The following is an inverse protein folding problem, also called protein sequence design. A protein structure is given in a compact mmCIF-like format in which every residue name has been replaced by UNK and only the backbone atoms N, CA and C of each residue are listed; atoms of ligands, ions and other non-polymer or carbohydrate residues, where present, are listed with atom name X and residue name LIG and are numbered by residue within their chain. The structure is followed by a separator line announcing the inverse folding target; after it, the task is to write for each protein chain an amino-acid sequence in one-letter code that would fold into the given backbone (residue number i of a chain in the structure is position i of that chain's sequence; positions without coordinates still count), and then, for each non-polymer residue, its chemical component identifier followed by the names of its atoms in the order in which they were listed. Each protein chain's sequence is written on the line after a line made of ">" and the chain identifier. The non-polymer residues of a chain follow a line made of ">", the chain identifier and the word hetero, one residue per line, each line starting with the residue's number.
data_IF_286604477388
#
_entry.id   IF_286604477388
#
_cell.length_a   1.000
_cell.length_b   1.000
_cell.length_c   1.000
_cell.angle_alpha   90.00
_cell.angle_beta   90.00
_cell.angle_gamma   90.00
#
_symmetry.space_group_name_H-M   'P 1'
#
loop_
_entity.id
_entity.type
_entity.pdbx_description
1 polymer ?
#
# COMPACT_ATOMS: atom_id res chain seq x y z
N UNK A 1 17.39 -17.37 -2.68
CA UNK A 1 16.89 -16.38 -2.33
C UNK A 1 17.78 -15.91 -1.14
N UNK A 2 16.99 -14.65 -0.24
CA UNK A 2 17.99 -14.24 0.93
C UNK A 2 17.38 -14.93 2.69
N UNK A 3 18.04 -15.46 3.13
CA UNK A 3 17.21 -15.07 4.78
C UNK A 3 15.86 -14.76 4.75
N UNK A 4 15.93 -13.45 4.90
CA UNK A 4 15.07 -12.65 5.04
C UNK A 4 13.55 -13.20 4.26
N UNK A 5 14.34 -13.55 3.17
CA UNK A 5 12.57 -14.30 2.40
C UNK A 5 12.06 -15.44 2.84
N UNK A 6 13.23 -16.47 2.96
CA UNK A 6 12.77 -17.33 3.34
C UNK A 6 12.77 -17.08 4.76
N UNK A 7 12.44 -16.67 5.90
CA UNK A 7 11.88 -16.18 6.78
C UNK A 7 10.15 -15.97 6.60
N UNK A 8 10.10 -15.34 6.07
CA UNK A 8 9.04 -14.34 5.11
C UNK A 8 8.17 -15.68 5.28
N UNK A 9 8.47 -16.64 3.90
CA UNK A 9 8.07 -17.97 3.47
C UNK A 9 7.52 -19.11 4.68
N UNK A 10 8.14 -19.25 5.61
CA UNK A 10 8.50 -20.18 6.55
C UNK A 10 6.95 -19.14 7.60
N UNK A 11 7.24 -18.07 8.19
CA UNK A 11 6.08 -17.41 8.85
C UNK A 11 4.50 -17.90 8.08
N UNK A 12 4.53 -17.15 6.89
CA UNK A 12 3.37 -17.55 6.15
C UNK A 12 2.90 -18.75 5.91
N UNK A 13 3.62 -20.11 5.78
CA UNK A 13 3.24 -21.31 5.57
C UNK A 13 3.06 -21.97 6.97
N UNK A 14 3.63 -21.62 8.29
CA UNK A 14 3.49 -21.89 9.61
C UNK A 14 2.50 -21.07 9.99
N UNK A 15 1.74 -19.76 9.56
CA UNK A 15 0.86 -18.61 10.30
C UNK A 15 -0.32 -19.75 10.16
N UNK A 16 -1.59 -19.54 11.46
CA UNK A 16 -2.38 -20.37 11.97
C UNK A 16 -2.34 -21.91 11.45
N UNK A 17 -1.40 -22.43 12.05
CA UNK A 17 -1.05 -24.11 11.96
C UNK A 17 -0.79 -24.19 13.85
N UNK A 18 -1.05 -25.72 14.09
CA UNK A 18 -0.15 -26.08 15.47
C UNK A 18 1.51 -25.88 14.81
N UNK A 19 2.10 -25.74 13.96
CA UNK A 19 3.93 -25.61 14.05
C UNK A 19 3.88 -24.09 15.12
N UNK A 20 2.75 -22.95 15.01
CA UNK A 20 2.47 -21.66 16.13
C UNK A 20 1.97 -22.48 17.31
N UNK A 21 1.38 -23.51 18.13
CA UNK A 21 0.89 -23.91 18.83
C UNK A 21 -0.84 -22.93 18.70
N UNK A 22 -1.45 -23.05 19.98
CA UNK A 22 -2.57 -22.25 19.78
C UNK A 22 -3.53 -22.24 20.87
N UNK A 23 -4.66 -22.37 20.93
CA UNK A 23 -5.89 -22.72 22.66
C UNK A 23 -7.25 -22.96 21.86
N UNK A 24 -8.03 -24.29 22.90
CA UNK A 24 -9.02 -24.65 22.10
C UNK A 24 -9.88 -23.34 23.67
N UNK A 25 -11.14 -23.34 22.22
CA UNK A 25 -12.51 -22.43 22.73
C UNK A 25 -13.14 -23.24 23.39
N UNK A 26 -13.60 -23.49 24.52
CA UNK A 26 -15.03 -24.04 24.60
C UNK A 26 -16.15 -23.31 24.99
N UNK A 27 -17.79 -23.35 25.04
CA UNK A 27 -18.76 -23.30 24.81
C UNK A 27 -19.46 -23.46 26.21
N UNK A 28 -19.34 -22.37 26.83
CA UNK A 28 -19.88 -23.13 28.43
C UNK A 28 -21.16 -23.38 28.76
N UNK A 29 -22.02 -23.26 27.11
CA UNK A 29 -23.41 -23.18 27.13
C UNK A 29 -23.55 -25.07 26.89
N UNK A 30 -22.59 -25.10 25.69
CA UNK A 30 -23.38 -26.42 25.02
C UNK A 30 -22.46 -27.12 24.62
N UNK A 31 -20.90 -27.19 25.33
CA UNK A 31 -20.06 -27.57 25.39
C UNK A 31 -18.97 -27.44 23.75
N UNK A 32 -19.72 -27.11 22.76
CA UNK A 32 -18.95 -27.04 21.85
C UNK A 32 -17.16 -26.62 21.96
N UNK A 33 -16.51 -27.49 20.87
CA UNK A 33 -14.71 -26.84 21.06
C UNK A 33 -14.91 -26.68 19.65
N UNK A 34 -13.74 -25.46 19.67
CA UNK A 34 -12.86 -24.73 18.58
C UNK A 34 -11.50 -24.25 18.97
N UNK A 35 -10.54 -24.82 17.79
CA UNK A 35 -9.15 -24.46 17.82
C UNK A 35 -8.94 -23.42 17.06
N UNK A 36 -8.06 -22.31 17.58
CA UNK A 36 -8.17 -21.34 17.31
C UNK A 36 -6.34 -20.98 17.42
N UNK A 37 -5.32 -21.42 16.42
CA UNK A 37 -3.88 -21.29 16.08
C UNK A 37 -3.57 -20.12 16.17
N UNK A 38 -2.06 -19.68 16.66
CA UNK A 38 -1.44 -18.64 17.06
C UNK A 38 -1.42 -18.18 15.04
N UNK A 39 -1.14 -17.00 15.46
CA UNK A 39 -0.67 -15.90 14.25
C UNK A 39 0.71 -15.61 13.80
N UNK A 40 1.63 -15.67 12.81
CA UNK A 40 3.14 -15.84 12.60
C UNK A 40 2.98 -13.84 12.89
N UNK A 41 2.59 -12.93 13.39
CA UNK A 41 2.30 -11.64 13.22
C UNK A 41 3.03 -11.05 12.34
N UNK A 42 3.66 -11.66 11.00
CA UNK A 42 4.48 -10.85 10.23
C UNK A 42 3.66 -10.16 9.03
N UNK A 43 4.41 -9.32 8.92
CA UNK A 43 3.77 -8.33 8.17
C UNK A 43 3.51 -8.63 6.67
N UNK A 44 4.29 -9.44 6.27
CA UNK A 44 3.96 -9.74 4.68
C UNK A 44 3.15 -11.11 4.80
N UNK A 45 2.75 -11.72 5.56
CA UNK A 45 1.70 -12.62 5.74
C UNK A 45 -0.13 -11.76 5.50
N UNK A 46 -0.54 -12.78 4.22
CA UNK A 46 -1.87 -11.96 3.79
C UNK A 46 -2.87 -12.62 5.06
N UNK A 47 -2.97 -13.64 6.00
CA UNK A 47 -3.64 -14.43 6.63
C UNK A 47 -3.30 -12.97 8.01
N UNK A 48 -2.39 -12.38 8.31
CA UNK A 48 -2.12 -10.97 9.28
C UNK A 48 -2.74 -9.94 9.66
N UNK A 49 -2.33 -9.57 7.93
CA UNK A 49 -2.44 -8.26 7.52
C UNK A 49 -4.01 -7.59 7.51
N UNK A 50 -4.78 -8.20 7.60
CA UNK A 50 -6.37 -7.72 7.92
C UNK A 50 -6.45 -6.90 9.61
N UNK A 51 -6.13 -8.13 10.62
CA UNK A 51 -6.12 -7.27 11.66
C UNK A 51 -5.22 -6.15 12.05
N UNK A 52 -4.21 -6.42 11.87
CA UNK A 52 -2.86 -5.26 11.74
C UNK A 52 -4.09 -3.91 11.00
N UNK A 53 -4.30 -4.12 10.02
CA UNK A 53 -4.99 -2.93 9.22
C UNK A 53 -6.41 -2.44 9.90
N UNK A 54 -6.84 -3.17 10.56
CA UNK A 54 -8.14 -2.33 11.49
C UNK A 54 -7.77 -1.75 12.83
N UNK A 55 -6.67 -2.43 13.27
CA UNK A 55 -6.04 -1.51 14.51
C UNK A 55 -4.99 -0.46 13.91
N UNK A 56 -4.64 -0.44 12.72
CA UNK A 56 -3.84 0.83 12.47
C UNK A 56 -5.13 1.62 12.34
N UNK A 57 -6.16 1.32 11.42
CA UNK A 57 -7.07 2.41 10.65
C UNK A 57 -7.86 3.07 12.08
N UNK A 58 -7.95 2.27 13.27
CA UNK A 58 -9.15 2.72 14.29
C UNK A 58 -7.95 3.63 15.03
N UNK A 59 -6.85 3.67 15.05
CA UNK A 59 -5.76 4.76 15.72
C UNK A 59 -5.48 5.92 15.18
N UNK A 60 -6.03 5.89 13.68
CA UNK A 60 -5.80 6.97 12.65
C UNK A 60 -6.99 7.67 12.33
N UNK A 61 -8.03 7.14 12.74
CA UNK A 61 -9.78 7.92 12.42
C UNK A 61 -9.87 9.23 13.49
N UNK A 62 -8.84 8.51 15.12
CA UNK A 62 -9.15 9.59 16.08
C UNK A 62 -8.37 10.73 15.59
N UNK A 63 -7.08 10.26 14.54
CA UNK A 63 -6.32 11.67 14.05
C UNK A 63 -6.95 12.54 12.70
N UNK A 64 -8.21 12.26 12.46
CA UNK A 64 -8.48 12.64 11.23
C UNK A 64 -9.43 14.62 11.55
N UNK A 65 -8.64 14.94 10.51
CA UNK A 65 -9.62 16.05 10.68
C UNK A 65 -10.74 16.97 9.75
N UNK A 66 -11.59 17.57 9.41
CA UNK A 66 -12.97 17.37 8.91
C UNK A 66 -12.58 18.44 7.88
N UNK A 67 -11.92 17.81 6.92
CA UNK A 67 -10.76 18.83 5.54
C UNK A 67 -11.26 17.04 4.76
N UNK A 68 -10.70 17.87 3.55
CA UNK A 68 -10.89 16.73 2.00
C UNK A 68 -9.53 16.63 2.29
N UNK A 69 -9.36 14.83 2.33
CA UNK A 69 -7.31 14.80 1.27
C UNK A 69 -7.20 14.00 0.33
N UNK A 70 -6.10 14.93 0.19
CA UNK A 70 -5.53 14.66 -1.02
C UNK A 70 -4.63 13.16 -1.14
N UNK A 71 -4.74 12.62 -1.78
CA UNK A 71 -4.09 11.20 -2.55
C UNK A 71 -2.73 12.11 -3.60
N UNK A 72 -1.71 11.87 -2.72
CA UNK A 72 -0.08 12.05 -3.74
C UNK A 72 0.56 11.09 -4.22
N UNK A 73 1.03 10.88 -5.03
CA UNK A 73 1.97 9.70 -5.51
C UNK A 73 3.11 10.33 -5.89
N UNK A 74 4.03 9.94 -5.49
CA UNK A 74 5.53 10.12 -5.64
C UNK A 74 6.39 8.52 -6.56
N UNK A 75 6.68 8.53 -7.93
CA UNK A 75 7.25 7.50 -8.58
C UNK A 75 8.30 7.72 -9.28
N UNK A 76 9.37 6.92 -9.02
CA UNK A 76 11.29 7.11 -9.63
C UNK A 76 10.80 6.16 -11.36
N UNK A 77 11.73 6.25 -11.79
CA UNK A 77 11.28 5.83 -12.76
C UNK A 77 12.02 4.42 -12.82
N UNK A 78 11.97 3.21 -13.97
CA UNK A 78 12.18 1.98 -13.86
C UNK A 78 14.32 1.96 -13.74
N UNK A 79 14.58 3.29 -14.22
CA UNK A 79 16.09 2.67 -13.92
C UNK A 79 16.88 3.16 -12.71
N UNK A 80 15.82 3.89 -11.26
CA UNK A 80 15.94 3.77 -10.66
C UNK A 80 15.66 3.01 -9.66
N UNK A 81 14.81 1.85 -10.09
CA UNK A 81 14.14 1.39 -9.80
C UNK A 81 14.92 -0.60 -9.73
N UNK A 82 16.02 -0.23 -10.46
CA UNK A 82 16.59 -1.46 -11.06
C UNK A 82 18.07 -1.36 -9.99
N UNK A 83 18.55 0.11 -9.52
CA UNK A 83 19.21 0.74 -8.35
C UNK A 83 18.50 0.08 -7.40
N UNK A 84 17.66 0.33 -6.57
CA UNK A 84 16.34 0.23 -5.31
C UNK A 84 16.40 -1.18 -5.12
N UNK A 85 16.11 -1.97 -6.33
CA UNK A 85 16.30 -4.01 -6.00
C UNK A 85 17.47 -3.89 -4.89
N UNK A 86 18.66 -3.96 -5.25
CA UNK A 86 19.67 -4.51 -4.87
C UNK A 86 20.11 -3.44 -3.52
N UNK A 87 19.36 -1.70 -3.73
CA UNK A 87 19.47 -1.25 -2.37
C UNK A 87 18.22 -0.56 -1.25
N UNK A 88 17.49 -1.64 -1.31
CA UNK A 88 16.41 -1.47 -0.82
C UNK A 88 16.72 -0.22 0.15
N UNK A 89 16.96 -0.63 1.60
CA UNK A 89 16.94 0.02 2.93
C UNK A 89 17.54 1.72 2.54
N UNK A 90 18.19 1.68 1.53
CA UNK A 90 18.87 3.00 1.24
C UNK A 90 18.07 4.10 0.12
N UNK A 91 17.46 3.49 -1.17
CA UNK A 91 16.76 4.51 -1.95
C UNK A 91 15.42 4.16 -1.13
N UNK A 92 14.85 3.55 -0.65
CA UNK A 92 13.52 3.68 -0.05
C UNK A 92 13.24 4.75 1.27
N UNK A 93 14.45 4.87 1.75
CA UNK A 93 14.52 5.66 2.99
C UNK A 93 14.98 7.32 2.27
N UNK A 94 15.74 7.00 1.23
CA UNK A 94 15.39 8.47 0.36
C UNK A 94 14.69 9.00 -0.60
N UNK A 95 13.90 7.72 -1.10
CA UNK A 95 12.48 7.86 -1.53
C UNK A 95 11.39 8.39 -0.63
N UNK A 96 11.34 8.18 0.81
CA UNK A 96 10.67 9.03 1.46
C UNK A 96 10.73 10.08 2.02
N UNK A 97 12.51 10.13 2.42
CA UNK A 97 12.55 11.88 2.71
C UNK A 97 12.38 12.80 1.62
N UNK A 98 12.97 12.82 0.32
CA UNK A 98 12.52 13.52 -0.42
C UNK A 98 11.27 13.68 -1.17
N UNK A 99 10.70 12.79 -1.08
CA UNK A 99 9.40 13.16 -1.19
C UNK A 99 8.43 13.97 -0.30
N UNK A 100 8.38 13.63 1.01
CA UNK A 100 8.65 14.66 1.89
C UNK A 100 8.99 15.87 2.27
N UNK A 101 9.93 16.32 2.08
CA UNK A 101 10.57 17.31 1.95
C UNK A 101 10.47 17.83 0.90
N UNK A 102 10.05 17.43 -0.20
CA UNK A 102 9.39 18.55 -1.34
C UNK A 102 7.98 18.66 -0.81
N UNK A 103 7.54 18.03 -0.45
CA UNK A 103 5.77 18.29 -0.03
C UNK A 103 5.90 19.70 0.99
N UNK A 104 6.64 19.52 1.68
CA UNK A 104 7.11 20.33 3.03
C UNK A 104 7.46 21.80 2.43
N UNK A 105 8.71 21.60 1.62
CA UNK A 105 8.96 22.77 1.12
C UNK A 105 7.83 24.01 -0.05
N UNK A 106 7.33 22.98 -0.96
CA UNK A 106 6.49 23.80 -1.35
C UNK A 106 5.02 24.19 -0.83
N UNK A 107 4.59 23.28 0.41
CA UNK A 107 3.54 23.75 0.96
C UNK A 107 3.52 24.76 1.79
N UNK A 108 5.15 25.01 2.24
CA UNK A 108 5.42 26.35 3.08
C UNK A 108 5.42 27.60 2.06
N UNK A 109 5.79 27.44 0.84
CA UNK A 109 5.90 28.82 -0.05
C UNK A 109 4.69 29.52 0.09
N UNK A 110 4.62 30.67 0.31
CA UNK A 110 3.76 31.51 0.31
C UNK A 110 3.04 32.05 -1.18
N UNK A 111 3.50 31.59 -2.12
CA UNK A 111 3.48 31.75 -3.57
C UNK A 111 2.35 30.48 -3.98
N UNK A 112 2.29 29.35 -2.84
CA UNK A 112 2.15 27.94 -3.51
C UNK A 112 0.62 27.68 -2.25
N UNK A 113 0.85 27.39 -0.98
CA UNK A 113 0.02 27.69 0.17
C UNK A 113 0.29 28.29 0.92
N UNK A 114 1.36 28.30 1.96
CA UNK A 114 1.91 29.20 2.93
C UNK A 114 1.61 28.39 4.14
N UNK A 115 1.59 27.37 4.40
CA UNK A 115 1.27 26.46 5.80
C UNK A 115 1.85 25.21 5.53
N UNK A 116 2.08 24.64 7.09
CA UNK A 116 2.62 23.58 7.76
C UNK A 116 1.41 22.60 7.26
N UNK A 117 2.02 21.73 6.55
CA UNK A 117 1.25 20.62 6.23
C UNK A 117 1.20 19.61 6.93
N UNK A 118 0.48 18.21 7.15
CA UNK A 118 0.68 16.96 7.89
C UNK A 118 0.15 15.73 6.41
N UNK A 119 1.18 15.06 7.03
CA UNK A 119 1.83 13.88 6.09
C UNK A 119 1.38 12.19 6.45
N UNK A 120 0.71 11.70 6.12
CA UNK A 120 0.85 9.88 5.99
C UNK A 120 1.29 9.63 4.78
N UNK A 121 2.34 8.80 5.05
CA UNK A 121 3.14 8.30 3.85
C UNK A 121 3.34 6.84 3.60
N UNK A 122 3.14 6.31 2.95
CA UNK A 122 2.81 4.36 2.74
C UNK A 122 3.79 3.82 1.36
N UNK A 123 4.92 3.47 1.78
CA UNK A 123 5.90 2.75 0.31
C UNK A 123 5.03 2.02 -0.22
N UNK A 124 4.79 1.62 -1.24
CA UNK A 124 4.54 0.50 -2.17
C UNK A 124 6.12 0.07 -3.17
N UNK A 125 6.44 -1.43 -3.22
CA UNK A 125 7.63 -0.94 -3.76
C UNK A 125 7.01 -2.58 -5.21
N UNK A 126 5.66 -2.48 -5.43
CA UNK A 126 5.29 -3.05 -6.47
C UNK A 126 4.30 -2.37 -7.30
N UNK A 127 4.54 -3.07 -8.90
CA UNK A 127 3.30 -2.66 -10.03
C UNK A 127 1.57 -3.64 -9.71
N UNK A 128 1.36 -3.42 -10.33
CA UNK A 128 -0.27 -4.46 -11.00
C UNK A 128 0.33 -5.53 -11.00
N UNK A 129 1.06 -5.94 -11.87
CA UNK A 129 1.48 -7.28 -12.10
C UNK A 129 2.77 -7.64 -11.42
N UNK A 130 2.69 -7.66 -10.10
CA UNK A 130 3.22 -7.67 -8.84
C UNK A 130 5.41 -7.16 -9.31
N UNK A 131 5.14 -6.77 -10.12
CA UNK A 131 6.73 -6.16 -10.85
C UNK A 131 7.55 -4.83 -9.88
N UNK A 132 8.17 -5.08 -9.78
CA UNK A 132 9.28 -4.19 -9.01
C UNK A 132 9.09 -3.13 -9.02
N UNK A 133 8.54 -2.14 -8.78
CA UNK A 133 8.39 -0.26 -8.44
C UNK A 133 8.00 0.41 -7.75
N UNK A 134 8.85 1.01 -6.88
CA UNK A 134 8.77 1.87 -5.96
C UNK A 134 8.45 3.10 -6.14
N UNK A 135 7.59 3.58 -5.31
CA UNK A 135 6.40 4.49 -5.45
C UNK A 135 6.44 4.78 -3.53
N UNK A 136 5.71 6.33 -3.74
CA UNK A 136 5.49 7.07 -2.26
C UNK A 136 3.79 6.86 -2.95
N UNK A 137 2.84 6.21 -1.97
CA UNK A 137 1.73 6.79 -1.96
C UNK A 137 1.30 8.18 -0.17
N UNK A 138 0.99 9.14 -0.65
CA UNK A 138 0.64 9.85 0.54
C UNK A 138 -0.62 10.36 0.34
N UNK A 139 -1.22 10.97 1.77
CA UNK A 139 -2.49 11.36 2.04
C UNK A 139 -1.82 12.54 2.79
N UNK A 140 -2.38 13.85 2.58
CA UNK A 140 -2.13 14.86 2.89
C UNK A 140 -3.54 15.90 2.95
N UNK A 141 -3.78 16.48 4.46
CA UNK A 141 -5.40 17.02 4.40
C UNK A 141 -5.64 18.16 3.65
N UNK A 142 -6.83 18.70 3.21
CA UNK A 142 -6.83 20.15 1.96
C UNK A 142 -6.60 21.09 2.71
N UNK A 143 -4.92 21.42 3.24
CA UNK A 143 -4.86 22.68 3.94
C UNK A 143 -3.51 22.35 5.21
N UNK A 144 -3.42 23.41 5.88
CA UNK A 144 -2.28 23.13 6.66
C UNK A 144 -2.46 24.34 7.98
N UNK A 145 -1.68 24.12 8.98
CA UNK A 145 -1.47 25.64 9.89
C UNK A 145 -0.52 26.92 9.04
N UNK A 146 -1.06 27.94 9.06
CA UNK A 146 -0.13 28.85 8.67
C UNK A 146 1.48 28.97 9.40
N UNK A 147 2.23 29.33 8.92
CA UNK A 147 3.41 29.37 9.19
C UNK A 147 3.46 30.43 10.92
N UNK A 148 2.90 31.04 10.91
CA UNK A 148 2.80 31.68 12.33
C UNK A 148 2.11 31.27 13.18
N UNK A 149 1.19 30.12 12.51
CA UNK A 149 0.72 29.21 13.88
C UNK A 149 -1.43 29.63 13.79
N UNK A 150 -0.89 30.73 13.59
CA UNK A 150 -2.83 31.16 13.85
C UNK A 150 -3.87 31.13 13.23
N UNK A 151 -3.64 30.26 12.20
CA UNK A 151 -4.94 30.65 11.45
C UNK A 151 -4.23 28.71 10.85
N UNK A 152 -5.34 28.37 10.34
CA UNK A 152 -6.52 27.19 8.67
C UNK A 152 -6.00 27.82 7.66
N UNK A 153 -4.80 27.37 6.88
CA UNK A 153 -4.34 27.86 5.16
C UNK A 153 -5.48 26.35 4.69
N UNK A 154 -6.82 26.53 4.26
CA UNK A 154 -7.57 25.68 3.23
C UNK A 154 -6.48 25.76 1.65
N UNK A 155 -6.92 24.50 1.51
CA UNK A 155 -6.11 24.10 0.09
C UNK A 155 -7.25 24.32 -1.21
N UNK A 156 -7.38 24.91 -2.04
CA UNK A 156 -8.63 25.09 -3.15
C UNK A 156 -9.31 23.88 -3.13
N UNK A 157 -10.34 23.23 -3.68
CA UNK A 157 -11.19 22.48 -3.00
C UNK A 157 -10.90 21.24 -3.74
N UNK A 158 -10.23 21.36 -5.04
CA UNK A 158 -9.59 20.43 -5.81
C UNK A 158 -8.65 20.16 -6.51
N UNK A 159 -7.82 21.52 -5.39
CA UNK A 159 -6.04 21.29 -6.12
C UNK A 159 -5.52 21.77 -4.69
N UNK A 160 -4.39 20.38 -4.67
CA UNK A 160 -3.64 21.01 -3.08
C UNK A 160 -2.20 22.03 -3.61
N UNK A 161 -0.86 20.78 -4.40
CA UNK A 161 0.00 22.04 -4.61
C UNK A 161 -0.10 21.51 -6.35
N UNK A 162 1.08 22.62 -6.86
CA UNK A 162 1.34 22.43 -8.35
C UNK A 162 1.84 21.06 -8.73
N UNK A 163 1.53 19.81 -9.40
CA UNK A 163 1.89 18.72 -9.66
C UNK A 163 3.58 18.64 -10.61
N UNK A 164 3.43 20.01 -11.18
CA UNK A 164 4.64 19.79 -11.92
C UNK A 164 6.11 20.44 -11.29
N UNK A 165 5.52 20.99 -10.59
CA UNK A 165 6.48 22.32 -9.58
C UNK A 165 7.25 20.37 -8.45
N UNK A 166 6.23 19.89 -8.10
CA UNK A 166 6.59 18.83 -7.32
C UNK A 166 7.40 17.95 -7.96
N UNK A 167 6.83 17.52 -9.02
CA UNK A 167 7.81 16.51 -9.98
C UNK A 167 8.98 17.31 -10.44
N UNK A 168 9.36 18.76 -10.64
CA UNK A 168 11.04 19.47 -10.54
C UNK A 168 11.44 19.04 -9.76
N UNK A 169 11.43 19.88 -8.48
CA UNK A 169 11.70 19.68 -7.34
C UNK A 169 12.21 18.17 -6.57
N UNK A 170 11.53 17.79 -6.66
CA UNK A 170 11.51 15.97 -6.43
C UNK A 170 12.19 15.26 -6.97
N UNK A 171 12.44 15.38 -8.52
CA UNK A 171 13.69 14.56 -9.63
C UNK A 171 14.96 15.09 -8.92
N UNK A 172 14.88 16.39 -8.86
CA UNK A 172 16.61 17.21 -8.86
C UNK A 172 16.88 17.04 -7.16
N UNK A 173 16.58 16.78 -6.39
CA UNK A 173 16.61 16.32 -4.75
C UNK A 173 16.86 14.64 -4.99
N UNK A 174 15.90 14.30 -5.63
CA UNK A 174 16.43 12.54 -5.51
C UNK A 174 17.40 11.89 -6.46
N UNK A 175 17.65 13.13 -7.44
CA UNK A 175 18.85 12.42 -7.77
C UNK A 175 20.50 12.89 -7.41
N UNK A 176 20.48 14.35 -6.80
CA UNK A 176 21.40 15.30 -6.05
C UNK A 176 21.75 14.29 -5.05
N UNK A 177 20.72 13.50 -4.26
CA UNK A 177 20.65 12.56 -3.16
C UNK A 177 21.34 11.28 -3.28
N UNK A 178 20.99 10.96 -4.37
CA UNK A 178 21.43 9.50 -5.16
C UNK A 178 22.91 9.29 -5.24
N UNK A 179 23.25 10.72 -5.90
CA UNK A 179 24.94 10.68 -6.53
C UNK A 179 25.51 10.82 -4.95
N UNK A 180 24.92 11.85 -4.08
CA UNK A 180 25.95 11.58 -3.04
C UNK A 180 25.59 10.24 -2.05
N UNK A 181 24.76 9.45 -1.85
CA UNK A 181 25.16 8.19 -1.46
C UNK A 181 25.76 6.95 -2.62
N UNK A 182 26.03 7.72 -3.73
CA UNK A 182 26.69 6.65 -4.50
C UNK A 182 28.48 7.36 -4.30
N UNK A 183 28.46 8.30 -4.30
CA UNK A 183 30.04 9.32 -3.56
C UNK A 183 29.95 8.68 -2.08
N UNK A 184 29.24 8.30 -1.50
CA UNK A 184 29.56 8.13 0.02
C UNK A 184 30.00 6.68 0.25
N UNK A 185 29.79 5.85 -1.03
CA UNK A 185 30.09 3.97 -0.92
C UNK A 185 28.62 3.57 -0.54
N UNK A 186 27.77 4.11 -0.09
CA UNK A 186 26.29 3.41 -0.03
C UNK A 186 25.87 3.04 -0.50
N UNK A 187 26.07 2.50 -2.00
CA UNK A 187 25.56 1.93 -2.79
C UNK A 187 26.12 0.96 -3.18
N UNK A 188 25.57 0.18 -3.47
CA UNK A 188 26.06 -1.99 -3.91
C UNK A 188 25.39 -2.05 -5.40
N UNK A 189 25.97 -2.69 -6.12
CA UNK A 189 25.67 -2.64 -7.50
C UNK A 189 26.27 -4.44 -8.37
N UNK A 190 25.14 -4.93 -8.49
CA UNK A 190 25.45 -6.63 -8.98
C UNK A 190 25.33 -6.83 -10.47
N UNK A 191 25.75 -7.94 -11.23
CA UNK A 191 25.65 -8.08 -11.97
C UNK A 191 25.45 -7.38 -13.00
N UNK A 192 24.62 -7.44 -14.61
CA UNK A 192 24.57 -6.20 -15.15
C UNK A 192 24.88 -4.44 -14.95
N UNK A 193 25.08 -4.38 -13.58
CA UNK A 193 25.10 -3.37 -12.97
C UNK A 193 25.96 -2.82 -12.51
N UNK A 194 26.96 -3.61 -12.15
CA UNK A 194 28.63 -3.62 -11.83
C UNK A 194 29.41 -2.58 -11.98
N UNK A 195 29.49 -2.09 -13.32
CA UNK A 195 29.46 -0.77 -14.03
C UNK A 195 29.35 0.52 -13.02
N UNK A 196 28.19 0.46 -12.88
CA UNK A 196 27.84 1.82 -12.03
C UNK A 196 28.66 2.04 -10.20
N UNK A 197 29.23 1.21 -10.39
CA UNK A 197 30.27 1.66 -8.92
C UNK A 197 31.35 2.89 -9.59
N UNK A 198 31.54 2.82 -10.80
CA UNK A 198 32.66 3.75 -11.24
C UNK A 198 31.63 4.80 -11.57
N UNK A 199 32.01 6.10 -10.64
CA UNK A 199 31.55 7.57 -10.92
C UNK A 199 30.95 8.02 -12.37
N UNK A 200 31.87 7.89 -13.01
CA UNK A 200 31.24 8.43 -14.72
C UNK A 200 30.06 7.65 -15.00
N UNK A 201 30.44 6.18 -14.87
CA UNK A 201 29.66 5.49 -15.65
C UNK A 201 27.96 5.79 -14.60
N UNK A 202 28.20 6.21 -13.38
CA UNK A 202 27.12 6.20 -12.64
C UNK A 202 26.30 7.56 -13.08
N UNK A 203 27.28 8.70 -13.34
CA UNK A 203 26.62 9.93 -13.90
C UNK A 203 26.35 10.09 -15.00
N UNK A 204 26.98 8.80 -15.91
CA UNK A 204 26.22 8.90 -17.77
C UNK A 204 24.72 8.11 -17.35
N UNK A 205 24.70 7.32 -16.95
CA UNK A 205 23.16 6.74 -15.55
C UNK A 205 22.25 7.84 -15.71
N UNK A 206 22.59 8.66 -15.08
CA UNK A 206 21.69 10.31 -13.97
C UNK A 206 21.45 10.60 -15.35
N UNK A 207 22.47 11.33 -16.11
CA UNK A 207 22.03 12.34 -16.99
C UNK A 207 20.81 12.71 -17.52
N UNK A 208 20.11 11.15 -18.47
CA UNK A 208 19.16 11.11 -19.34
C UNK A 208 17.97 11.62 -17.94
N UNK A 209 18.08 10.90 -16.97
CA UNK A 209 17.07 11.33 -15.92
C UNK A 209 16.61 12.54 -15.27
N UNK A 210 18.11 13.34 -15.55
CA UNK A 210 17.90 14.83 -15.38
C UNK A 210 16.72 15.93 -16.31
N UNK A 211 17.25 14.78 -17.50
CA UNK A 211 16.07 15.82 -18.32
C UNK A 211 14.53 15.26 -18.31
N UNK A 212 14.52 13.78 -17.97
CA UNK A 212 13.06 12.56 -18.43
C UNK A 212 11.95 13.68 -17.23
N UNK A 213 10.67 13.96 -17.70
CA UNK A 213 10.22 14.45 -16.91
C UNK A 213 9.66 12.84 -15.71
N UNK A 214 9.45 13.27 -14.58
CA UNK A 214 9.31 12.41 -13.50
C UNK A 214 8.22 12.45 -13.24
N UNK A 215 6.97 11.29 -12.61
CA UNK A 215 5.51 11.25 -12.47
C UNK A 215 5.57 11.54 -11.15
N UNK A 216 4.80 12.32 -10.63
CA UNK A 216 3.36 12.88 -9.22
C UNK A 216 2.67 13.36 -9.75
N UNK A 217 1.64 12.43 -9.20
CA UNK A 217 -0.18 12.55 -9.58
C UNK A 217 -0.58 12.81 -8.38
N UNK A 218 -1.60 14.04 -8.29
CA UNK A 218 -2.49 13.98 -7.06
C UNK A 218 -3.46 13.91 -7.59
N UNK A 219 -4.78 13.40 -6.61
CA UNK A 219 -6.16 12.85 -6.91
C UNK A 219 -6.90 14.19 -5.73
N UNK A 220 -7.95 14.50 -6.58
CA UNK A 220 -8.48 15.57 -5.77
C UNK A 220 -8.87 14.90 -4.58
N UNK A 221 -9.30 15.27 -3.57
CA UNK A 221 -9.86 14.74 -2.44
C UNK A 221 -11.13 13.47 -2.18
N UNK A 222 -11.13 12.67 -1.64
CA UNK A 222 -12.15 11.83 -1.59
C UNK A 222 -13.48 12.76 -0.77
N UNK A 223 -14.65 11.88 -1.04
CA UNK A 223 -16.13 12.36 -0.26
C UNK A 223 -16.02 12.24 1.16
N UNK A 224 -14.74 12.90 1.95
CA UNK A 224 -15.29 12.81 3.64
C UNK A 224 -13.64 12.07 3.80
N UNK A 225 -13.85 12.22 5.07
CA UNK A 225 -12.78 11.47 6.21
C UNK A 225 -12.84 10.16 6.21
N UNK A 226 -13.42 9.47 6.40
CA UNK A 226 -13.62 7.94 6.49
C UNK A 226 -13.42 7.31 5.02
N UNK A 227 -13.75 7.82 3.51
CA UNK A 227 -13.79 6.92 2.45
C UNK A 227 -12.21 7.17 2.38
N UNK A 228 -11.23 7.99 2.92
CA UNK A 228 -9.62 7.96 2.66
C UNK A 228 -9.36 7.00 3.50
N UNK A 229 -9.99 6.71 5.25
CA UNK A 229 -9.45 5.84 5.76
C UNK A 229 -9.66 4.58 5.50
N UNK A 230 -10.72 4.32 4.92
CA UNK A 230 -11.57 3.17 3.90
C UNK A 230 -10.28 2.54 2.70
N UNK A 231 -9.73 3.75 1.68
CA UNK A 231 -8.84 4.09 0.74
C UNK A 231 -7.30 3.41 1.66
N UNK A 232 -7.40 3.84 2.31
CA UNK A 232 -5.91 3.78 2.87
C UNK A 232 -5.82 2.21 3.87
N UNK A 233 -6.50 1.66 4.24
CA UNK A 233 -6.69 0.79 5.00
C UNK A 233 -5.83 -0.75 3.97
N UNK A 234 -6.77 -0.18 3.12
CA UNK A 234 -5.91 -1.04 1.61
C UNK A 234 -4.79 -1.08 1.34
N UNK A 235 -4.48 0.13 1.30
CA UNK A 235 -2.92 -0.01 0.66
C UNK A 235 -1.61 0.07 1.62
N UNK A 236 -2.13 0.85 3.11
CA UNK A 236 -1.19 0.41 4.22
C UNK A 236 -0.79 -0.69 4.37
N UNK A 237 -1.57 -1.91 4.58
CA UNK A 237 -0.85 -3.46 5.15
C UNK A 237 -0.75 -4.35 3.99
N UNK A 238 -1.54 -4.32 2.74
CA UNK A 238 -1.22 -4.94 1.40
C UNK A 238 0.59 -4.80 1.23
N UNK A 239 0.79 -6.25 0.70
CA UNK A 239 2.16 -6.34 -0.14
C UNK A 239 1.39 -7.18 -1.50
N UNK A 240 2.38 -6.87 -2.29
CA UNK A 240 2.23 -7.17 -3.67
C UNK A 240 0.80 -7.23 -3.90
N UNK A 241 0.07 -8.59 -3.42
CA UNK A 241 -1.38 -8.56 -4.54
C UNK A 241 -2.35 -8.46 -3.06
N UNK A 242 -3.57 -8.28 -3.31
CA UNK A 242 -4.94 -8.75 -2.42
C UNK A 242 -5.43 -10.26 -2.82
N UNK A 243 -5.61 -10.80 -2.01
CA UNK A 243 -6.83 -12.08 -2.35
C UNK A 243 -7.80 -11.83 -2.88
N UNK A 244 -8.48 -10.58 -3.18
CA UNK A 244 -9.47 -10.45 -3.98
C UNK A 244 -9.82 -10.64 -5.59
N UNK A 245 -8.00 -9.99 -5.84
CA UNK A 245 -7.66 -10.25 -7.29
C UNK A 245 -6.88 -12.03 -7.75
N UNK A 246 -7.26 -12.93 -6.67
CA UNK A 246 -6.46 -14.07 -6.85
C UNK A 246 -7.61 -14.98 -7.64
N UNK A 247 -7.70 -15.68 -8.58
CA UNK A 247 -8.98 -16.12 -9.51
C UNK A 247 -8.79 -17.70 -9.20
N UNK A 248 -7.57 -18.82 -9.40
CA UNK A 248 -7.49 -19.61 -9.65
C UNK A 248 -5.80 -20.00 -9.03
N UNK A 249 -5.74 -21.54 -8.34
CA UNK A 249 -4.57 -21.80 -8.56
C UNK A 249 -5.08 -23.30 -8.66
N UNK A 250 -4.27 -23.76 -10.26
CA UNK A 250 -4.05 -25.33 -10.21
C UNK A 250 -2.66 -25.47 -10.45
N UNK A 251 -2.23 -26.80 -11.46
CA UNK A 251 -1.41 -27.53 -12.06
C UNK A 251 -0.30 -26.22 -13.21
N UNK A 252 -0.91 -25.53 -13.71
CA UNK A 252 -0.37 -24.12 -14.42
C UNK A 252 0.01 -22.81 -14.08
N UNK A 253 -0.34 -22.75 -12.47
CA UNK A 253 -0.04 -21.72 -11.49
C UNK A 253 -1.16 -20.87 -10.72
N UNK A 254 -0.59 -19.78 -10.80
CA UNK A 254 -1.59 -18.50 -9.90
C UNK A 254 -2.15 -17.88 -10.88
N UNK A 255 -3.55 -18.02 -11.01
CA UNK A 255 -4.35 -16.82 -11.83
C UNK A 255 -5.02 -15.76 -11.25
N UNK A 256 -4.44 -14.50 -11.65
CA UNK A 256 -4.90 -13.01 -10.74
C UNK A 256 -5.17 -12.12 -11.60
N UNK A 257 -5.78 -11.01 -11.54
CA UNK A 257 -6.73 -9.93 -12.34
C UNK A 257 -5.47 -8.79 -11.89
N UNK A 258 -4.88 -7.99 -13.11
CA UNK A 258 -4.03 -6.96 -12.84
C UNK A 258 -4.69 -5.94 -13.56
N UNK A 259 -3.84 -4.89 -13.62
CA UNK A 259 -4.36 -3.58 -14.88
C UNK A 259 -2.80 -2.90 -15.15
N UNK A 260 -3.04 -3.60 -16.67
CA UNK A 260 -2.23 -3.07 -17.73
C UNK A 260 -2.71 -1.45 -18.09
N UNK A 261 -1.64 -0.85 -17.64
CA UNK A 261 -1.77 0.73 -17.60
C UNK A 261 -1.41 1.41 -19.19
N UNK A 262 -1.45 0.27 -19.89
CA UNK A 262 -0.75 0.58 -21.70
C UNK A 262 -1.92 0.68 -21.85
N UNK A 263 -2.98 -0.11 -21.53
CA UNK A 263 -4.69 0.48 -22.03
C UNK A 263 -5.49 0.99 -21.65
N UNK A 264 -6.15 1.65 -21.68
CA UNK A 264 -7.33 2.62 -21.44
C UNK A 264 -8.84 1.84 -21.67
N UNK A 265 -9.89 2.59 -20.53
CA UNK A 265 -10.95 1.82 -20.18
C UNK A 265 -11.01 0.06 -19.57
N UNK A 266 -12.22 -0.03 -20.28
CA UNK A 266 -12.09 -1.43 -19.75
C UNK A 266 -10.95 -2.45 -19.45
N UNK A 267 -10.39 -2.48 -21.30
CA UNK A 267 -9.25 -3.04 -21.22
C UNK A 267 -8.18 -3.67 -20.80
N UNK A 268 -8.36 -2.00 -19.72
CA UNK A 268 -6.94 -2.02 -18.78
C UNK A 268 -7.23 -3.22 -17.83
N UNK A 269 -8.00 -3.96 -17.35
CA UNK A 269 -8.42 -4.94 -16.24
C UNK A 269 -7.95 -6.08 -17.30
N UNK A 270 -6.98 -7.09 -16.60
CA UNK A 270 -6.45 -7.94 -17.84
C UNK A 270 -6.14 -9.28 -16.60
N UNK A 271 -6.14 -10.28 -17.16
CA UNK A 271 -5.74 -11.41 -16.27
C UNK A 271 -4.25 -11.91 -16.83
N UNK A 272 -3.95 -12.49 -15.79
CA UNK A 272 -2.65 -13.02 -15.73
C UNK A 272 -2.74 -14.56 -14.99
N UNK A 273 -1.18 -15.92 -15.47
CA UNK A 273 -1.48 -16.70 -15.31
C UNK A 273 0.36 -17.03 -15.00
N UNK A 274 0.82 -17.01 -13.42
CA UNK A 274 2.10 -17.53 -13.16
C UNK A 274 2.48 -18.75 -12.78
N UNK A 275 3.30 -19.55 -13.48
CA UNK A 275 3.93 -20.63 -12.54
C UNK A 275 4.38 -20.19 -11.24
N UNK A 276 4.09 -21.54 -10.32
CA UNK A 276 3.86 -21.28 -8.98
C UNK A 276 5.28 -20.31 -8.21
N UNK A 277 6.34 -20.76 -8.76
CA UNK A 277 7.65 -20.40 -8.76
C UNK A 277 7.76 -18.92 -8.77
N UNK A 278 7.34 -18.20 -10.20
CA UNK A 278 7.65 -16.58 -10.68
C UNK A 278 6.63 -16.24 -9.50
N UNK A 279 5.20 -16.61 -9.33
CA UNK A 279 4.55 -16.15 -8.21
C UNK A 279 4.96 -16.08 -6.47
N UNK A 280 5.44 -16.57 -6.76
CA UNK A 280 6.61 -17.01 -5.37
C UNK A 280 7.67 -15.53 -5.36
N UNK A 281 8.51 -15.60 -6.38
CA UNK A 281 9.56 -14.87 -6.64
C UNK A 281 9.53 -13.53 -6.88
N UNK A 282 8.41 -12.82 -7.54
CA UNK A 282 7.25 -11.53 -7.41
C UNK A 282 6.90 -11.28 -6.36
N UNK A 283 6.74 -12.16 -5.56
CA UNK A 283 5.78 -11.78 -4.30
C UNK A 283 7.23 -11.70 -2.97
N UNK A 284 8.49 -12.26 -3.24
CA UNK A 284 9.35 -12.13 -2.86
C UNK A 284 10.36 -10.93 -2.76
N UNK A 285 9.83 -10.64 -3.95
CA UNK A 285 10.83 -8.91 -4.71
C UNK A 285 10.62 -7.76 -3.29
N UNK A 286 9.00 -8.23 -3.02
CA UNK A 286 8.53 -6.96 -1.78
C UNK A 286 8.74 -7.09 -0.27
N UNK A 287 10.30 -7.90 -0.44
CA UNK A 287 10.12 -8.17 1.35
C UNK A 287 11.02 -7.43 1.75
N UNK A 288 10.71 -6.30 2.41
CA UNK A 288 11.67 -5.22 2.76
C UNK A 288 12.64 -5.66 4.15
N UNK A 289 13.77 -5.30 4.41
CA UNK A 289 14.68 -4.79 5.17
C UNK A 289 14.13 -4.84 6.46
N UNK A 290 14.90 -5.40 7.40
CA UNK A 290 14.66 -5.92 8.66
C UNK A 290 14.45 -4.67 9.65
N UNK A 291 13.40 -3.82 10.32
CA UNK A 291 13.55 -2.62 10.73
C UNK A 291 12.46 -1.75 9.69
N UNK A 292 12.54 -1.78 8.69
CA UNK A 292 12.62 -1.06 7.97
C UNK A 292 11.00 -0.40 7.82
N UNK A 293 10.29 0.80 8.24
CA UNK A 293 9.19 1.48 8.61
C UNK A 293 8.93 1.88 7.52
N UNK A 294 7.33 0.92 6.55
CA UNK A 294 7.25 1.51 5.42
C UNK A 294 5.79 2.48 5.57
N UNK A 295 5.31 2.73 6.37
CA UNK A 295 4.19 4.08 6.86
C UNK A 295 5.10 4.71 7.73
N UNK A 296 5.10 5.60 7.17
CA UNK A 296 5.63 7.05 7.79
C UNK A 296 5.00 8.75 8.12
N UNK A 297 5.26 9.24 8.86
CA UNK A 297 4.44 10.48 9.08
C UNK A 297 5.38 11.99 9.07
N UNK A 298 5.22 12.78 8.52
CA UNK A 298 5.80 14.46 8.30
C UNK A 298 4.61 15.24 8.84
N UNK A 299 5.80 16.73 8.87
CA UNK A 299 5.22 17.57 9.15
C UNK A 299 4.05 17.54 10.61
N UNK A 300 2.89 18.00 10.64
CA UNK A 300 2.29 18.27 11.63
C UNK A 300 1.67 16.84 12.09
N UNK A 301 1.72 15.73 11.22
CA UNK A 301 1.46 14.40 11.74
C UNK A 301 2.74 13.80 11.87
N UNK A 302 3.73 14.27 12.45
CA UNK A 302 5.40 13.69 12.87
C UNK A 302 4.67 13.34 14.74
N UNK A 303 5.19 11.59 15.02
CA UNK A 303 5.32 11.52 15.72
C UNK A 303 5.43 11.96 17.04
N UNK A 304 6.61 13.22 17.00
CA UNK A 304 6.69 13.57 18.04
C UNK A 304 6.02 15.17 18.79
N UNK A 305 5.29 15.92 17.94
CA UNK A 305 4.03 16.53 17.88
C UNK A 305 2.60 16.22 17.55
N UNK A 306 2.45 15.37 17.26
CA UNK A 306 1.04 14.92 16.64
C UNK A 306 -0.15 15.59 17.18
N UNK A 307 -0.02 14.70 18.33
CA UNK A 307 -1.01 15.68 19.46
C UNK A 307 -1.57 16.60 19.23
N UNK A 308 -0.58 17.26 19.89
CA UNK A 308 -0.83 19.00 19.89
C UNK A 308 -0.77 19.58 18.30
N UNK A 309 0.01 19.19 17.19
CA UNK A 309 -0.49 19.64 16.50
C UNK A 309 -1.87 19.44 15.69
N UNK A 310 -2.64 18.01 15.69
CA UNK A 310 -4.01 18.03 15.49
C UNK A 310 -4.85 18.51 16.67
N UNK A 311 -4.72 18.95 17.71
CA UNK A 311 -5.26 19.24 18.77
C UNK A 311 -5.64 20.93 17.86
N UNK A 312 -4.35 21.83 17.95
CA UNK A 312 -4.23 22.95 17.61
C UNK A 312 -4.90 23.13 16.26
N UNK A 313 -4.92 22.21 15.16
CA UNK A 313 -5.49 22.05 13.85
C UNK A 313 -7.20 22.13 14.38
N UNK A 314 -7.48 21.32 15.12
CA UNK A 314 -9.31 21.33 15.58
C UNK A 314 -9.84 22.86 15.74
N UNK A 315 -8.71 23.47 16.81
CA UNK A 315 -9.19 24.35 17.58
C UNK A 315 -9.41 25.59 16.43
N UNK A 316 -8.40 25.81 15.06
CA UNK A 316 -8.34 26.36 14.00
C UNK A 316 -9.49 26.31 13.37
N UNK A 317 -9.91 24.88 13.46
CA UNK A 317 -11.23 24.62 12.33
C UNK A 317 -12.49 24.94 13.17
N UNK A 318 -12.25 25.19 14.50
CA UNK A 318 -13.46 25.43 15.09
C UNK A 318 -14.47 24.12 15.63
N UNK A 319 -13.98 22.88 15.38
CA UNK A 319 -14.02 21.69 15.67
C UNK A 319 -14.34 21.38 17.12
N UNK A 320 -15.55 21.26 17.54
CA UNK A 320 -15.75 20.79 19.24
C UNK A 320 -15.01 19.63 19.09
N UNK A 321 -14.35 19.68 20.58
CA UNK A 321 -13.84 18.54 21.00
C UNK A 321 -14.37 17.20 21.22
N UNK A 322 -13.90 16.31 20.77
CA UNK A 322 -14.48 14.55 20.63
C UNK A 322 -14.78 14.69 22.21
N UNK A 323 -15.88 13.41 22.53
CA UNK A 323 -16.28 13.35 23.76
C UNK A 323 -15.24 12.79 24.63
N UNK A 324 -14.77 12.95 25.72
CA UNK A 324 -13.82 12.30 25.96
C UNK A 324 -14.28 10.86 26.55
N UNK A 325 -13.31 9.60 25.45
CA UNK A 325 -13.50 8.60 25.70
C UNK A 325 -12.89 8.32 26.74
N UNK A 326 -13.24 7.29 27.76
CA UNK A 326 -12.89 6.85 28.60
C UNK A 326 -11.69 5.97 28.31
N UNK A 327 -10.72 6.11 28.35
CA UNK A 327 -9.41 4.99 27.61
C UNK A 327 -9.46 3.74 28.46
N UNK A 328 -10.60 3.41 29.05
CA UNK A 328 -10.82 1.90 29.20
C UNK A 328 -11.03 1.57 28.34
N UNK A 329 -9.88 0.33 28.09
CA UNK A 329 -10.47 -0.75 26.63
C UNK A 329 -10.96 -1.49 27.23
N UNK A 330 -12.04 -1.35 26.94
CA UNK A 330 -13.66 -2.30 26.40
C UNK A 330 -12.61 -3.67 25.64
N UNK A 331 -12.48 -4.49 26.27
CA UNK A 331 -11.75 -6.14 25.90
C UNK A 331 -12.96 -6.44 24.71
N UNK A 332 -12.81 -6.94 23.45
CA UNK A 332 -13.81 -7.16 22.47
C UNK A 332 -14.28 -8.38 22.91
N UNK A 333 -15.60 -7.94 22.75
CA UNK A 333 -16.67 -9.25 23.49
C UNK A 333 -16.07 -10.79 23.03
N UNK A 334 -16.31 -11.38 23.76
CA UNK A 334 -15.63 -12.90 23.24
C UNK A 334 -16.66 -13.55 22.44
N UNK A 335 -15.94 -13.66 21.25
CA UNK A 335 -16.65 -13.84 19.79
C UNK A 335 -18.01 -15.33 20.48
N UNK A 336 -19.53 -15.17 20.27
CA UNK A 336 -20.38 -16.06 20.63
C UNK A 336 -20.00 -17.39 20.08
N UNK A 337 -20.91 -18.21 20.29
CA UNK A 337 -20.72 -19.68 20.13
C UNK A 337 -21.19 -19.76 19.12
N UNK A 338 -21.12 -20.52 17.58
CA UNK A 338 -21.64 -20.86 16.56
C UNK A 338 -22.72 -22.05 16.46
N UNK A 339 -22.81 -22.11 17.88
CA UNK A 339 -24.06 -23.28 17.42
C UNK A 339 -25.07 -22.50 18.86
N UNK A 340 -24.72 -22.34 19.74
CA UNK A 340 -25.82 -21.52 20.70
C UNK A 340 -26.04 -19.97 21.16
N UNK A 341 -24.63 -19.34 20.50
CA UNK A 341 -24.72 -18.30 20.67
C UNK A 341 -23.80 -17.76 22.36
N UNK A 342 -23.52 -18.67 23.45
CA UNK A 342 -22.89 -18.35 24.38
C UNK A 342 -21.51 -17.88 24.26
N UNK A 343 -21.01 -18.67 25.52
CA UNK A 343 -19.98 -17.80 25.82
C UNK A 343 -19.14 -18.58 25.58
N UNK A 344 -17.97 -18.17 24.47
CA UNK A 344 -16.77 -19.28 24.89
C UNK A 344 -15.48 -18.41 25.84
N UNK A 345 -14.91 -19.75 26.21
CA UNK A 345 -13.84 -19.63 27.45
C UNK A 345 -12.41 -20.43 26.56
N UNK A 346 -11.79 -19.96 26.61
CA UNK A 346 -10.57 -20.91 26.60
C UNK A 346 -9.88 -21.85 27.68
N UNK A 347 -10.29 -22.96 27.22
CA UNK A 347 -9.90 -24.21 28.06
C UNK A 347 -8.87 -25.03 27.89
N UNK A 348 -8.17 -24.40 27.29
CA UNK A 348 -6.45 -24.99 26.75
C UNK A 348 -5.44 -24.53 26.34
N UNK A 349 -4.45 -24.11 26.66
CA UNK A 349 -3.44 -23.18 25.43
C UNK A 349 -2.53 -24.39 25.56
N UNK A 350 -1.88 -24.83 24.43
CA UNK A 350 -1.31 -25.79 23.81
C UNK A 350 0.05 -25.29 23.00
N UNK A 351 1.97 -25.32 23.13
CA UNK A 351 2.60 -24.93 23.02
C UNK A 351 3.18 -25.16 21.07
N UNK A 352 4.01 -24.29 20.49
CA UNK A 352 4.31 -24.85 19.21
C UNK A 352 4.48 -26.05 19.17
N UNK A 353 4.32 -27.05 17.72
CA UNK A 353 4.55 -27.87 17.74
C UNK A 353 3.54 -29.29 18.45
N UNK A 354 3.21 -28.48 19.45
CA UNK A 354 1.81 -29.73 20.60
C UNK A 354 0.91 -29.90 19.66
N UNK A 355 -0.12 -30.85 19.72
CA UNK A 355 -1.27 -30.82 19.31
C UNK A 355 -2.00 -30.51 21.11
N UNK A 356 -3.74 -29.88 20.37
CA UNK A 356 -4.90 -29.91 21.08
C UNK A 356 -4.70 -31.04 21.58
N UNK A 357 -5.01 -31.63 23.55
CA UNK A 357 -5.52 -32.31 23.94
C UNK A 357 -7.08 -32.87 23.46
N UNK A 358 -7.62 -31.90 24.34
CA UNK A 358 -9.40 -31.69 23.82
C UNK A 358 -9.21 -31.70 22.50
N UNK A 359 -9.90 -32.94 21.38
CA UNK A 359 -10.44 -32.56 20.08
C UNK A 359 -11.73 -31.74 19.79
N UNK A 360 -11.50 -31.21 18.70
CA UNK A 360 -12.88 -30.35 18.51
C UNK A 360 -14.12 -31.33 18.88
N UNK A 361 -15.54 -31.11 19.19
CA UNK A 361 -16.61 -31.99 19.58
C UNK A 361 -16.77 -32.41 18.22
N UNK A 362 -16.85 -33.55 17.28
CA UNK A 362 -17.31 -34.07 16.86
C UNK A 362 -18.85 -34.35 16.98
N UNK A 363 -19.78 -32.93 16.71
CA UNK A 363 -21.17 -33.46 16.62
C UNK A 363 -21.25 -33.70 15.25
N UNK A 364 -22.34 -34.60 15.10
CA UNK A 364 -22.59 -34.90 13.92
C UNK A 364 -23.49 -34.29 13.17
N UNK A 365 -23.03 -33.37 13.10
CA UNK A 365 -23.95 -32.35 11.87
C UNK A 365 -24.90 -33.05 11.19
N UNK A 366 -25.61 -33.19 11.11
CA UNK A 366 -27.44 -33.67 10.42
C UNK A 366 -26.42 -32.58 9.25
N UNK A 367 -26.18 -33.52 7.73
CA UNK A 367 -26.25 -32.36 6.93
C UNK A 367 -26.98 -31.46 6.30
N UNK A 368 -27.86 -30.87 7.07
CA UNK A 368 -28.70 -29.69 6.50
C UNK A 368 -27.57 -28.58 6.12
N UNK A 369 -27.21 -28.65 4.78
CA UNK A 369 -26.76 -27.40 4.55
C UNK A 369 -27.00 -26.11 4.84
N UNK A 370 -25.89 -25.91 5.81
CA UNK A 370 -25.63 -24.55 6.51
C UNK A 370 -25.05 -24.12 5.27
N UNK A 371 -25.09 -23.77 4.06
CA UNK A 371 -24.61 -22.60 3.27
C UNK A 371 -24.87 -21.31 5.03
N UNK A 372 -23.72 -21.35 5.19
CA UNK A 372 -23.06 -19.80 5.56
C UNK A 372 -23.55 -19.05 4.44
N UNK A 373 -24.65 -18.19 4.34
CA UNK A 373 -24.54 -16.71 4.22
C UNK A 373 -23.77 -16.78 5.02
N UNK A 374 -22.80 -15.94 4.63
CA UNK A 374 -21.78 -14.88 4.92
C UNK A 374 -23.03 -13.61 4.88
N UNK A 375 -23.34 -14.02 6.12
CA UNK A 375 -23.81 -12.45 6.15
C UNK A 375 -22.67 -11.25 5.93
N UNK A 376 -22.77 -11.46 4.86
CA UNK A 376 -22.07 -10.04 4.29
C UNK A 376 -22.87 -8.79 5.05
N UNK A 377 -22.72 -8.60 6.03
CA UNK A 377 -23.32 -6.68 6.64
C UNK A 377 -23.19 -6.51 5.05
N UNK A 378 -24.35 -5.71 5.05
CA UNK A 378 -24.67 -5.36 3.81
C UNK A 378 -23.45 -3.87 3.63
N UNK A 379 -22.13 -4.16 3.33
CA UNK A 379 -21.74 -2.65 3.07
C UNK A 379 -22.90 -1.59 2.38
N UNK A 380 -23.34 -0.55 2.88
CA UNK A 380 -24.02 0.20 1.96
C UNK A 380 -23.48 -0.16 0.21
N UNK A 381 -24.13 -0.62 -0.86
CA UNK A 381 -23.78 -0.05 -1.66
C UNK A 381 -23.91 1.23 -1.71
N UNK A 382 -22.67 1.55 -2.66
CA UNK A 382 -22.07 2.30 -3.23
C UNK A 382 -22.68 2.59 -4.90
N UNK A 383 -24.13 2.76 -4.77
CA UNK A 383 -24.71 3.01 -5.63
C UNK A 383 -24.18 3.74 -6.93
N UNK A 384 -23.56 3.23 -8.13
CA UNK A 384 -23.57 4.61 -9.06
C UNK A 384 -24.22 5.61 -9.05
N UNK A 385 -23.40 6.50 -9.03
CA UNK A 385 -24.79 7.55 -8.85
C UNK A 385 -24.52 8.14 -10.08
N UNK A 386 -26.37 7.60 -10.32
CA UNK A 386 -26.67 8.38 -11.88
C UNK A 386 -26.97 9.40 -11.67
N UNK A 387 -26.60 10.48 -12.48
CA UNK A 387 -26.73 11.61 -12.24
C UNK A 387 -28.16 12.22 -13.15
N UNK A 388 -28.95 12.48 -12.08
CA UNK A 388 -30.71 12.92 -12.38
C UNK A 388 -30.07 14.28 -13.27
N UNK A 389 -31.06 14.14 -14.65
CA UNK A 389 -31.00 15.63 -14.94
C UNK A 389 -31.60 16.26 -14.04
N UNK A 390 -31.37 17.46 -14.20
CA UNK A 390 -32.31 18.50 -13.82
C UNK A 390 -32.87 18.91 -14.72
N UNK A 391 -34.49 18.90 -14.71
CA UNK A 391 -35.43 19.68 -15.31
C UNK A 391 -35.52 20.92 -14.44
N UNK A 392 -36.03 21.82 -15.96
CA UNK A 392 -36.25 23.18 -15.77
C UNK A 392 -35.09 24.31 -15.65
N UNK A 393 -35.14 24.56 -16.86
CA UNK A 393 -35.44 26.02 -17.30
C UNK A 393 -35.49 26.35 -18.71
N UNK A 394 -36.67 27.02 -19.11
CA UNK A 394 -36.91 27.54 -20.05
C UNK A 394 -36.24 28.53 -21.04
N UNK A 395 -35.89 28.55 -22.46
CA UNK A 395 -34.99 29.11 -23.20
C UNK A 395 -35.67 30.31 -23.89
N UNK A 396 -35.06 31.42 -23.38
CA UNK A 396 -35.25 32.90 -24.55
C UNK A 396 -34.70 32.42 -25.37
N UNK A 397 -35.21 32.94 -26.23
CA UNK A 397 -34.96 32.84 -28.01
C UNK A 397 -34.08 33.97 -28.16
N UNK A 398 -32.55 34.19 -28.83
CA UNK A 398 -32.14 35.15 -29.63
C UNK A 398 -32.09 34.24 -31.15
N UNK A 399 -32.39 35.24 -32.47
CA UNK A 399 -32.15 34.76 -33.90
C UNK A 399 -30.65 34.75 -34.21
N UNK A 400 -30.31 34.18 -35.29
CA UNK A 400 -29.78 33.72 -36.18
C UNK A 400 -28.82 35.11 -37.24
N UNK A 401 -27.24 34.97 -36.79
CA UNK A 401 -26.84 35.32 -38.27
C UNK A 401 -25.68 34.27 -38.69
N UNK A 402 -25.71 34.10 -39.40
CA UNK A 402 -23.98 33.62 -40.42
C UNK A 402 -23.44 34.21 -41.06
N UNK A 403 -22.19 33.76 -40.52
CA UNK A 403 -21.33 34.20 -41.65
C UNK A 403 -20.35 32.92 -41.31
N UNK A 404 -19.83 32.34 -42.54
CA UNK A 404 -18.84 31.35 -42.73
C UNK A 404 -17.44 31.84 -43.15
N UNK A 405 -16.49 31.17 -42.12
CA UNK A 405 -15.29 31.77 -42.65
C UNK A 405 -14.36 30.04 -42.18
N UNK A 406 -14.02 29.55 -42.96
CA UNK A 406 -13.08 27.94 -42.52
C UNK A 406 -12.01 28.29 -42.09
N UNK A 407 -11.00 28.00 -40.93
CA UNK A 407 -9.84 27.33 -40.42
C UNK A 407 -9.87 26.13 -39.84
N UNK A 408 -9.15 25.32 -39.98
CA UNK A 408 -8.61 23.76 -39.44
C UNK A 408 -8.17 24.13 -38.20
N UNK A 409 -9.00 23.89 -37.00
CA UNK A 409 -7.94 23.07 -35.83
C UNK A 409 -7.90 22.18 -35.29
N UNK A 410 -7.32 21.45 -34.69
CA UNK A 410 -7.19 19.88 -33.95
C UNK A 410 -7.60 20.11 -32.99
N UNK A 411 -8.43 19.34 -32.27
CA UNK A 411 -9.06 19.02 -30.80
C UNK A 411 -8.00 18.96 -29.81
N UNK A 412 -8.01 19.78 -28.44
CA UNK A 412 -7.46 19.54 -27.93
C UNK A 412 -7.50 18.13 -26.79
N UNK A 413 -6.63 17.55 -26.69
CA UNK A 413 -6.57 16.12 -25.75
C UNK A 413 -6.65 16.56 -24.76
N UNK A 414 -6.77 16.44 -23.55
CA UNK A 414 -6.01 16.70 -22.17
C UNK A 414 -4.67 15.91 -22.33
N UNK A 415 -3.87 16.72 -20.97
CA UNK A 415 -2.33 16.57 -20.80
C UNK A 415 -1.72 14.91 -20.35
N UNK A 416 -3.33 13.99 -19.90
CA UNK A 416 -2.61 13.20 -18.78
C UNK A 416 -2.86 11.48 -19.15
N UNK A 417 -2.73 12.01 -20.77
CA UNK A 417 -2.90 10.03 -21.50
C UNK A 417 -1.65 10.09 -21.85
N UNK A 418 -0.58 10.95 -22.27
CA UNK A 418 0.60 10.61 -22.86
C UNK A 418 1.96 10.44 -21.75
N UNK A 419 2.04 10.47 -20.69
CA UNK A 419 3.07 9.97 -20.22
C UNK A 419 3.03 8.45 -19.35
N UNK A 420 1.91 7.78 -19.36
CA UNK A 420 2.12 6.62 -18.75
C UNK A 420 2.51 5.62 -20.21
N UNK A 421 2.48 5.80 -21.74
CA UNK A 421 3.22 5.25 -22.55
C UNK A 421 4.64 5.17 -22.61
N UNK A 422 5.16 6.19 -21.94
CA UNK A 422 6.46 5.74 -22.46
C UNK A 422 7.55 5.03 -20.95
N UNK A 423 7.01 5.11 -19.95
CA UNK A 423 7.76 3.83 -19.02
C UNK A 423 7.38 2.53 -19.20
N UNK A 424 7.12 2.06 -19.72
CA UNK A 424 6.23 0.42 -20.09
C UNK A 424 6.92 -0.13 -21.09
N UNK A 425 7.30 0.31 -22.24
CA UNK A 425 8.42 0.16 -23.39
C UNK A 425 9.51 -0.61 -23.76
N UNK A 426 9.89 -0.49 -22.50
CA UNK A 426 11.83 -1.00 -22.61
C UNK A 426 12.06 -2.56 -21.36
N UNK A 427 11.50 -3.64 -20.87
CA UNK A 427 11.55 -3.93 -20.13
C UNK A 427 10.90 -5.23 -19.78
N UNK A 428 10.47 -5.79 -21.33
CA UNK A 428 10.06 -7.32 -21.62
C UNK A 428 11.04 -8.02 -22.28
N UNK A 429 12.47 -7.85 -22.94
CA UNK A 429 13.21 -8.77 -23.05
C UNK A 429 14.41 -8.58 -22.59
N UNK A 430 15.22 -9.57 -22.44
CA UNK A 430 16.53 -9.91 -20.99
C UNK A 430 16.44 -10.07 -20.03
N UNK A 431 16.20 -10.79 -19.22
CA UNK A 431 16.38 -11.93 -18.11
C UNK A 431 17.22 -13.12 -18.96
N UNK A 432 18.45 -12.89 -18.33
CA UNK A 432 19.17 -14.20 -19.01
C UNK A 432 18.26 -15.79 -18.04
N UNK A 433 18.04 -16.71 -19.26
CA UNK A 433 17.86 -17.81 -18.92
C UNK A 433 18.46 -18.35 -18.13
N UNK A 434 18.65 -18.44 -17.05
CA UNK A 434 19.46 -19.26 -16.02
C UNK A 434 18.93 -20.68 -16.48
N UNK A 435 19.68 -21.75 -16.80
CA UNK A 435 19.78 -23.06 -17.29
C UNK A 435 18.89 -23.58 -15.99
N UNK A 436 17.75 -24.98 -16.37
CA UNK A 436 17.37 -25.43 -14.94
C UNK A 436 19.03 -26.17 -14.27
N UNK A 437 19.21 -26.42 -13.06
CA UNK A 437 19.81 -27.71 -12.48
C UNK A 437 19.22 -29.13 -12.09
N UNK A 438 20.24 -29.75 -12.58
CA UNK A 438 19.36 -31.11 -12.50
C UNK A 438 18.89 -31.61 -10.93
N UNK A 439 17.30 -32.33 -11.22
CA UNK A 439 16.65 -32.75 -9.92
C UNK A 439 17.65 -33.84 -8.73
N UNK A 440 18.71 -34.32 -9.54
CA UNK A 440 19.71 -35.14 -9.05
C UNK A 440 20.61 -35.24 -7.75
N UNK A 441 20.28 -33.93 -7.81
CA UNK A 441 21.66 -33.64 -6.25
C UNK A 441 20.79 -32.93 -4.71
N UNK A 442 19.48 -32.79 -4.87
CA UNK A 442 18.47 -32.23 -3.49
C UNK A 442 18.44 -32.99 -2.22
N UNK A 443 19.21 -34.18 -2.38
CA UNK A 443 18.40 -35.68 -1.15
C UNK A 443 19.79 -35.46 -0.29
N UNK A 444 20.81 -34.82 -0.33
CA UNK A 444 22.04 -35.31 0.32
C UNK A 444 23.00 -34.62 0.78
N UNK A 445 22.63 -33.22 0.94
CA UNK A 445 22.92 -32.06 1.87
C UNK A 445 22.42 -31.50 3.01
N UNK A 446 21.13 -31.81 3.50
CA UNK A 446 20.47 -31.72 4.72
C UNK A 446 21.01 -32.78 5.92
N UNK A 447 21.45 -33.77 5.38
CA UNK A 447 21.06 -34.72 6.77
C UNK A 447 22.77 -35.07 7.56
N UNK A 448 23.83 -34.03 7.63
CA UNK A 448 24.86 -34.14 7.78
C UNK A 448 25.32 -32.84 8.57
N UNK A 449 24.84 -32.17 9.45
CA UNK A 449 25.09 -30.78 10.13
C UNK A 449 24.28 -30.83 11.53
N UNK A 450 23.56 -31.73 11.99
CA UNK A 450 22.75 -31.64 12.92
C UNK A 450 23.15 -32.64 14.14
N UNK A 451 24.50 -33.07 13.84
CA UNK A 451 25.01 -33.98 15.02
C UNK A 451 26.33 -33.83 15.13
N UNK A 452 27.04 -32.59 16.16
CA UNK A 452 28.41 -32.67 16.83
C UNK A 452 28.33 -31.12 17.42
N UNK A 453 27.81 -30.90 19.01
CA UNK A 453 28.82 -30.06 19.27
C UNK A 453 28.07 -29.76 20.72
N UNK A 454 29.27 -29.63 22.27
CA UNK A 454 28.66 -30.65 23.20
C UNK A 454 27.88 -29.69 24.32
#
# INVERSE_FOLDING_TARGET
>A
MSLAQLKVMSAVETCRTAALGGYVEGCENCGHRRIAYNSCRNRHCPKCQGAAAREWLAAREADLLPVGYFHVVFTVPAEIADIAFHNKAEVYDLLFRVAAETMLNIAADPLHLGARIGITAVLHSWGSAMTHHPHIHMIVPGGGISLDGERWVSSRARFLLPVRVLAKLFRRLFLDNLQQLHTSGRLQFFGGHIGLSERHAFLRHLAPLRKKRWVVYSKPPFSGPQAVLAYLSRYTHRIAISNRRLIAFDEHGVTFRYKDYRRDGADRQRVMTLGTDEFIRRFLLHVLPKGFHRIRHYGLLASAGRQANVTRARELLAVPAPPAVSDTPVPDPPLPCPCCGGRMVIIEIFQRTAQARAPPSSHPFSRTICTVTRRDEPQPAVEPMRLRPVEGLVPASITRSTTTTSTAGSPWLPPSQHLHHALTQRNYHQVPRVSPIPQSTRHSFIRSRILKSP
#
